data_IF_212986810631
#
_entry.id   IF_212986810631
#
_cell.length_a   1.000
_cell.length_b   1.000
_cell.length_c   1.000
_cell.angle_alpha   90.00
_cell.angle_beta   90.00
_cell.angle_gamma   90.00
#
_symmetry.space_group_name_H-M   'P 1'
#
loop_
_entity.id
_entity.type
_entity.pdbx_description
1 polymer ?
#
# COMPACT_ATOMS: atom_id res chain seq x y z
N UNK A 1 -31.68 -10.28 -27.81
CA UNK A 1 -29.96 -9.53 -27.84
C UNK A 1 -29.41 -9.59 -26.50
N UNK A 2 -29.06 -10.71 -25.73
CA UNK A 2 -28.15 -11.15 -24.41
C UNK A 2 -27.30 -11.45 -24.39
N UNK A 3 -26.52 -12.33 -25.56
CA UNK A 3 -25.49 -12.96 -25.80
C UNK A 3 -24.29 -12.24 -25.66
N UNK A 4 -24.10 -11.15 -25.77
CA UNK A 4 -22.91 -10.30 -26.08
C UNK A 4 -22.31 -9.54 -25.29
N UNK A 5 -23.22 -9.58 -24.13
CA UNK A 5 -22.92 -9.00 -22.84
C UNK A 5 -22.32 -10.08 -21.77
N UNK A 6 -22.73 -11.20 -21.53
CA UNK A 6 -22.63 -12.06 -21.29
C UNK A 6 -21.11 -13.32 -21.74
N UNK A 7 -20.53 -13.07 -22.82
CA UNK A 7 -19.33 -13.19 -23.50
C UNK A 7 -18.51 -12.28 -22.99
N UNK A 8 -18.90 -10.81 -23.16
CA UNK A 8 -17.86 -10.06 -22.87
C UNK A 8 -17.27 -9.96 -21.24
N UNK A 9 -18.28 -10.46 -20.57
CA UNK A 9 -17.77 -10.54 -19.08
C UNK A 9 -17.20 -11.81 -19.06
N UNK A 10 -17.47 -12.91 -19.13
CA UNK A 10 -16.87 -14.24 -19.55
C UNK A 10 -14.91 -13.89 -19.79
N UNK A 11 -14.70 -13.25 -20.79
CA UNK A 11 -13.61 -12.65 -21.48
C UNK A 11 -12.77 -12.02 -20.58
N UNK A 12 -12.97 -10.50 -19.59
CA UNK A 12 -12.54 -9.73 -18.86
C UNK A 12 -12.31 -10.81 -17.84
N UNK A 13 -13.30 -11.90 -17.22
CA UNK A 13 -12.87 -12.38 -15.78
C UNK A 13 -11.63 -13.35 -15.64
N UNK A 14 -11.26 -13.85 -17.10
CA UNK A 14 -10.19 -14.47 -17.84
C UNK A 14 -8.92 -14.23 -17.97
N UNK A 15 -8.97 -12.76 -18.23
CA UNK A 15 -7.73 -11.87 -18.18
C UNK A 15 -6.67 -11.91 -16.95
N UNK A 16 -5.26 -11.91 -17.31
CA UNK A 16 -4.29 -11.72 -16.40
C UNK A 16 -4.44 -10.59 -16.34
N UNK A 17 -3.72 -10.24 -14.77
CA UNK A 17 -4.00 -8.73 -14.14
C UNK A 17 -2.94 -7.85 -15.22
N UNK A 18 -3.11 -6.83 -15.64
CA UNK A 18 -2.62 -5.94 -16.24
C UNK A 18 -1.07 -5.40 -15.41
N UNK A 19 -0.05 -5.61 -15.33
CA UNK A 19 0.88 -4.31 -14.53
C UNK A 19 1.17 -2.85 -15.34
N UNK A 20 -0.04 -2.52 -15.42
CA UNK A 20 0.15 -0.65 -15.74
C UNK A 20 -0.29 0.06 -14.81
N UNK A 21 0.02 0.40 -13.18
CA UNK A 21 0.38 1.49 -12.67
C UNK A 21 0.93 1.18 -11.78
N UNK A 22 1.07 2.21 -10.45
CA UNK A 22 1.83 1.75 -9.20
C UNK A 22 1.75 3.40 -8.49
N UNK A 23 0.89 2.55 -7.50
CA UNK A 23 0.14 3.92 -6.73
C UNK A 23 0.97 3.83 -5.17
N UNK A 24 2.07 3.31 -5.08
CA UNK A 24 3.09 3.85 -3.85
C UNK A 24 4.38 4.20 -4.35
N UNK A 25 4.70 5.33 -4.67
CA UNK A 25 5.64 5.85 -4.99
C UNK A 25 6.34 6.85 -4.18
N UNK A 26 8.02 7.35 -3.71
CA UNK A 26 8.22 8.58 -3.17
C UNK A 26 9.09 9.36 -4.06
N UNK A 27 9.28 10.29 -3.71
CA UNK A 27 9.94 11.35 -4.18
C UNK A 27 11.21 11.89 -3.64
N UNK A 28 12.28 12.04 -3.78
CA UNK A 28 13.51 12.74 -2.72
C UNK A 28 12.79 13.80 -1.24
N UNK A 29 11.37 14.28 -2.20
CA UNK A 29 10.95 15.58 -0.59
C UNK A 29 10.89 14.27 0.83
N UNK A 30 10.53 13.02 0.18
CA UNK A 30 10.23 11.81 1.38
C UNK A 30 11.52 12.35 2.53
N UNK A 31 11.52 12.10 3.59
CA UNK A 31 12.70 12.58 4.70
C UNK A 31 14.05 10.69 5.01
N UNK A 32 12.91 10.11 4.29
CA UNK A 32 13.97 8.85 4.40
C UNK A 32 13.72 8.50 2.94
N UNK A 33 13.89 9.08 1.92
CA UNK A 33 14.74 8.91 0.89
C UNK A 33 16.13 10.07 0.59
N UNK A 34 17.16 8.91 -0.05
CA UNK A 34 18.41 9.87 0.04
C UNK A 34 18.70 9.81 -1.52
N UNK A 35 18.30 9.40 -2.36
CA UNK A 35 18.98 10.15 -3.54
C UNK A 35 17.98 10.90 -4.66
N UNK A 36 18.92 11.66 -4.62
CA UNK A 36 18.54 13.24 -5.34
C UNK A 36 18.12 13.33 -6.63
N UNK A 37 17.87 11.82 -7.42
CA UNK A 37 17.54 11.46 -9.02
C UNK A 37 16.22 11.14 -8.22
N UNK A 38 15.55 10.65 -7.63
CA UNK A 38 14.37 10.27 -7.20
C UNK A 38 13.51 11.70 -7.63
N UNK A 39 13.45 11.97 -8.62
CA UNK A 39 12.72 13.53 -9.14
C UNK A 39 11.01 13.11 -9.30
N UNK A 40 9.98 13.87 -9.28
CA UNK A 40 9.05 13.64 -10.39
C UNK A 40 8.71 13.38 -11.59
N UNK A 41 10.00 14.08 -12.20
CA UNK A 41 10.29 13.64 -13.86
C UNK A 41 10.90 12.04 -14.25
N UNK A 42 11.69 11.89 -13.35
CA UNK A 42 12.47 10.31 -13.07
C UNK A 42 10.91 9.08 -13.20
N UNK A 43 10.32 9.71 -12.49
CA UNK A 43 9.05 8.62 -11.69
C UNK A 43 8.08 8.73 -12.79
N UNK A 44 7.93 9.79 -13.60
CA UNK A 44 7.33 9.90 -14.77
C UNK A 44 8.05 8.80 -15.74
N UNK A 45 8.82 9.14 -15.88
CA UNK A 45 9.73 8.22 -17.08
C UNK A 45 9.64 6.56 -16.77
N UNK A 46 10.00 6.70 -15.69
CA UNK A 46 9.87 5.30 -15.68
C UNK A 46 8.13 4.29 -15.62
N UNK A 47 7.43 5.17 -15.45
CA UNK A 47 5.88 4.91 -15.89
C UNK A 47 5.54 4.96 -16.96
N UNK A 48 6.14 5.74 -18.21
CA UNK A 48 6.50 5.80 -19.44
C UNK A 48 7.09 4.80 -19.95
N UNK A 49 8.29 4.48 -19.91
CA UNK A 49 9.22 3.22 -20.22
C UNK A 49 8.71 2.04 -19.77
N UNK A 50 7.56 2.04 -18.88
CA UNK A 50 7.47 0.25 -18.41
C UNK A 50 5.57 -0.01 -19.23
N UNK A 51 5.74 1.61 -19.74
CA UNK A 51 3.62 1.24 -20.37
C UNK A 51 2.93 1.31 -19.64
N UNK A 52 3.14 2.07 -18.17
CA UNK A 52 1.84 2.40 -16.95
C UNK A 52 0.74 3.62 -18.03
N UNK A 53 -0.17 3.11 -17.12
CA UNK A 53 -1.27 4.34 -17.42
C UNK A 53 -1.47 5.18 -16.32
N UNK A 54 -0.86 4.97 -15.31
CA UNK A 54 -1.72 5.88 -13.66
C UNK A 54 -0.77 5.39 -12.74
N UNK A 55 -0.22 6.36 -12.36
CA UNK A 55 1.15 6.83 -10.91
C UNK A 55 0.27 7.54 -10.19
N UNK A 56 0.85 7.13 -8.67
CA UNK A 56 0.07 7.99 -7.81
C UNK A 56 1.77 8.37 -6.98
N UNK A 57 2.14 10.17 -6.58
CA UNK A 57 3.20 10.30 -5.79
C UNK A 57 2.59 10.19 -4.51
N UNK A 58 3.67 9.43 -3.41
CA UNK A 58 2.63 9.41 -2.03
C UNK A 58 3.89 9.67 -1.05
N UNK A 59 4.26 10.82 -0.96
CA UNK A 59 5.63 10.73 -0.22
C UNK A 59 4.37 10.88 1.39
N UNK A 60 5.74 10.66 2.13
CA UNK A 60 5.10 10.68 3.75
C UNK A 60 4.20 11.90 4.16
N UNK A 61 3.45 11.67 4.43
CA UNK A 61 2.39 13.17 5.20
C UNK A 61 1.70 12.73 6.71
N UNK A 62 1.79 13.58 7.34
CA UNK A 62 1.24 13.98 8.45
C UNK A 62 0.26 15.55 8.43
N UNK A 63 -0.92 15.50 8.50
CA UNK A 63 -1.56 16.52 8.90
C UNK A 63 -1.91 17.26 9.86
N UNK A 64 -0.86 18.93 9.80
CA UNK A 64 -0.80 19.39 11.06
C UNK A 64 -1.82 19.82 11.81
N UNK A 65 -3.07 19.84 11.12
CA UNK A 65 -4.37 19.78 12.19
C UNK A 65 -4.74 18.20 13.31
N UNK A 66 -3.72 17.69 12.96
CA UNK A 66 -4.02 16.45 13.70
C UNK A 66 -2.65 16.28 14.88
N UNK A 67 -3.15 15.64 15.86
CA UNK A 67 -2.67 15.98 16.99
C UNK A 67 -1.88 14.55 16.89
N UNK A 68 -1.03 14.01 17.37
CA UNK A 68 0.02 13.08 17.53
C UNK A 68 1.41 12.31 16.60
N UNK A 69 1.68 13.36 16.42
CA UNK A 69 2.47 13.55 15.03
C UNK A 69 4.05 13.15 15.87
N UNK A 70 4.85 12.02 14.82
CA UNK A 70 5.80 12.15 16.04
C UNK A 70 7.01 13.18 15.39
N UNK A 71 8.15 13.46 15.49
CA UNK A 71 9.20 14.78 15.44
C UNK A 71 9.20 14.53 13.95
N UNK A 72 9.29 13.18 13.01
CA UNK A 72 9.90 12.92 12.12
C UNK A 72 8.39 13.43 11.21
N UNK A 73 7.62 12.76 11.17
CA UNK A 73 6.13 13.32 10.49
C UNK A 73 5.42 14.56 11.02
N UNK A 74 5.99 15.32 12.06
CA UNK A 74 5.17 16.61 12.16
C UNK A 74 5.88 17.69 10.68
N UNK A 75 7.13 17.29 10.40
CA UNK A 75 7.71 17.98 9.59
C UNK A 75 7.43 17.49 7.72
N UNK A 76 6.29 16.52 7.63
CA UNK A 76 5.96 16.22 6.49
C UNK A 76 4.58 16.75 6.36
N UNK A 77 4.19 18.25 6.13
CA UNK A 77 3.00 18.27 6.05
C UNK A 77 2.98 18.72 4.84
N UNK A 78 1.34 19.24 4.56
CA UNK A 78 0.84 19.42 3.50
C UNK A 78 1.83 20.39 2.40
N UNK A 79 2.52 21.58 3.05
CA UNK A 79 3.32 22.59 2.55
C UNK A 79 4.66 21.91 2.26
N UNK A 80 5.15 20.64 2.75
CA UNK A 80 6.52 20.32 2.78
C UNK A 80 6.31 19.25 1.22
N UNK A 81 4.57 18.43 1.37
CA UNK A 81 4.88 17.38 -0.26
C UNK A 81 4.09 18.09 -1.05
N UNK A 82 3.57 19.76 -0.64
CA UNK A 82 2.91 20.17 -2.31
C UNK A 82 3.86 20.51 -2.77
N UNK A 83 5.22 21.09 -1.89
CA UNK A 83 6.69 21.41 -3.06
C UNK A 83 6.64 20.52 -4.40
N UNK A 84 6.30 19.14 -4.38
CA UNK A 84 6.19 18.82 -5.76
C UNK A 84 5.50 19.15 -6.24
N UNK A 85 4.59 19.61 -6.31
CA UNK A 85 3.46 20.24 -7.01
C UNK A 85 4.31 21.57 -8.13
N UNK A 86 3.96 21.82 -9.54
CA UNK A 86 2.69 21.15 -10.00
C UNK A 86 3.69 19.83 -10.80
N UNK A 87 3.02 18.30 -10.74
CA UNK A 87 3.23 17.01 -10.99
C UNK A 87 3.73 17.41 -12.66
N UNK A 88 4.73 16.65 -13.51
CA UNK A 88 4.86 16.31 -14.62
C UNK A 88 3.92 15.94 -15.40
N UNK A 89 3.60 16.32 -16.78
CA UNK A 89 2.34 15.91 -17.44
C UNK A 89 2.77 15.22 -18.42
N UNK A 90 1.98 13.94 -18.96
CA UNK A 90 2.34 13.16 -20.03
C UNK A 90 0.89 13.18 -20.93
N UNK A 91 0.82 12.72 -21.92
CA UNK A 91 -0.10 11.97 -22.61
C UNK A 91 -0.54 11.03 -22.74
N UNK A 92 -0.04 9.90 -21.82
CA UNK A 92 -0.01 8.51 -21.95
C UNK A 92 -0.23 8.29 -20.09
N UNK A 93 0.22 8.74 -19.13
CA UNK A 93 0.29 8.43 -18.05
C UNK A 93 -0.63 9.42 -17.07
N UNK A 94 -1.42 8.86 -16.04
CA UNK A 94 -2.07 9.60 -15.35
C UNK A 94 -1.24 10.10 -13.91
N UNK A 95 -0.52 11.05 -13.93
CA UNK A 95 0.29 11.05 -12.35
C UNK A 95 -0.79 11.92 -11.46
N UNK A 96 -1.17 10.93 -10.63
CA UNK A 96 -1.37 11.50 -9.26
C UNK A 96 -0.83 12.04 -7.99
N UNK A 97 -1.16 13.05 -7.57
CA UNK A 97 -0.47 13.56 -6.53
C UNK A 97 -1.93 13.20 -5.30
N UNK A 98 -0.82 12.20 -4.41
CA UNK A 98 -1.23 11.50 -3.16
C UNK A 98 -0.61 11.83 -1.77
N UNK A 99 -0.51 10.71 -1.23
CA UNK A 99 0.14 10.98 0.14
C UNK A 99 0.44 9.73 1.15
N UNK A 100 1.20 9.03 1.17
CA UNK A 100 1.37 8.21 2.90
C UNK A 100 1.25 8.39 4.12
N UNK A 101 0.30 8.19 4.42
CA UNK A 101 -0.03 8.87 6.01
C UNK A 101 0.11 7.71 6.63
N UNK A 102 0.34 8.22 8.37
CA UNK A 102 0.46 6.81 9.33
C UNK A 102 -0.57 7.25 10.38
N UNK A 103 -1.00 6.11 11.17
CA UNK A 103 -1.97 5.90 12.56
C UNK A 103 -1.11 5.21 13.50
N UNK A 104 -1.01 6.44 14.45
CA UNK A 104 -0.37 5.78 15.91
C UNK A 104 -0.83 4.39 16.59
N UNK A 105 -0.14 4.08 18.01
CA UNK A 105 -0.43 3.28 18.52
C UNK A 105 -1.84 3.62 18.80
N UNK A 106 -2.28 4.93 19.21
CA UNK A 106 -3.70 5.09 19.64
C UNK A 106 -4.67 5.31 18.28
N UNK A 107 -4.97 4.65 17.35
CA UNK A 107 -5.35 4.59 16.56
C UNK A 107 -6.13 5.91 15.81
N UNK A 108 -4.76 7.25 16.13
CA UNK A 108 -5.06 8.23 15.34
C UNK A 108 -4.27 8.36 14.02
N UNK A 109 -5.61 8.43 12.93
CA UNK A 109 -5.42 8.72 11.59
C UNK A 109 -4.49 10.09 10.94
N UNK A 110 -3.16 10.04 10.88
CA UNK A 110 -2.21 11.47 10.50
C UNK A 110 -3.08 12.08 9.58
N UNK A 111 -4.53 12.00 9.16
CA UNK A 111 -5.13 12.60 8.18
C UNK A 111 -6.26 13.12 8.13
N UNK A 112 -6.96 14.51 8.37
CA UNK A 112 -8.56 14.68 8.69
C UNK A 112 -9.10 14.66 7.21
N UNK A 113 -10.26 14.16 7.95
CA UNK A 113 -11.72 14.08 6.35
C UNK A 113 -11.43 14.73 5.60
N UNK A 114 -11.16 15.70 5.18
CA UNK A 114 -11.15 17.30 4.51
C UNK A 114 -9.89 17.15 3.91
N UNK A 115 -8.85 16.64 4.18
CA UNK A 115 -7.45 16.68 3.51
C UNK A 115 -7.47 15.29 2.26
N UNK A 116 -8.80 14.46 2.71
CA UNK A 116 -8.18 13.56 1.69
C UNK A 116 -9.12 13.93 -0.08
N UNK A 117 -9.38 14.73 0.27
CA UNK A 117 -10.11 16.00 -0.81
C UNK A 117 -8.91 16.35 -2.12
N UNK A 118 -7.73 16.87 -1.44
CA UNK A 118 -6.17 16.93 -1.58
C UNK A 118 -5.77 16.29 -2.79
N UNK A 119 -6.00 14.70 -2.44
CA UNK A 119 -5.42 13.87 -2.82
C UNK A 119 -6.21 12.75 -3.51
N UNK A 120 -5.63 12.27 -4.94
CA UNK A 120 -6.12 11.28 -5.65
C UNK A 120 -5.42 10.13 -5.23
N UNK A 121 -5.20 9.57 -4.10
CA UNK A 121 -5.03 8.20 -3.19
C UNK A 121 -4.09 8.36 -2.33
N UNK A 122 -4.57 8.06 -1.00
CA UNK A 122 -4.24 7.75 0.06
C UNK A 122 -3.68 6.33 0.64
N UNK A 123 -2.43 6.12 0.74
CA UNK A 123 -1.86 5.26 1.34
C UNK A 123 -1.81 4.82 2.70
N UNK A 124 -2.31 3.99 3.38
CA UNK A 124 -2.30 3.80 5.05
C UNK A 124 -1.37 2.26 5.73
N UNK A 125 0.18 2.69 6.04
CA UNK A 125 -0.05 1.28 6.48
C UNK A 125 -0.35 0.99 7.67
N UNK A 126 -0.52 -0.52 8.05
CA UNK A 126 -0.72 -1.39 9.44
C UNK A 126 0.25 -1.77 10.07
N UNK A 127 1.18 -1.52 9.44
CA UNK A 127 2.34 -2.47 9.62
C UNK A 127 3.78 -2.38 10.01
N UNK A 128 3.88 -0.34 9.82
CA UNK A 128 4.90 0.08 10.72
C UNK A 128 5.53 -0.72 12.13
N UNK A 129 5.04 -1.67 12.41
CA UNK A 129 5.53 -1.71 13.83
C UNK A 129 7.11 -1.36 14.49
N UNK A 130 8.14 -1.54 13.50
CA UNK A 130 9.24 -0.81 13.88
C UNK A 130 9.34 0.46 14.61
N UNK A 131 8.39 1.44 14.41
CA UNK A 131 8.34 2.72 15.21
C UNK A 131 7.50 2.60 16.32
N UNK A 132 8.29 3.35 16.95
CA UNK A 132 7.63 3.77 18.56
C UNK A 132 6.43 4.79 18.55
N UNK A 133 5.98 4.97 17.26
CA UNK A 133 4.62 5.81 17.49
C UNK A 133 3.59 4.84 17.21
N UNK A 134 4.00 3.58 16.32
CA UNK A 134 2.82 2.83 16.25
C UNK A 134 2.27 1.40 16.94
N UNK A 135 3.48 1.37 17.99
CA UNK A 135 3.46 0.09 19.12
C UNK A 135 3.59 0.32 20.74
N UNK A 136 3.28 0.12 21.58
CA UNK A 136 3.86 -0.13 22.49
C UNK A 136 5.19 -0.43 23.08
N UNK A 137 5.75 -0.35 23.78
CA UNK A 137 7.33 -0.93 24.04
C UNK A 137 6.73 -2.72 24.54
N UNK A 138 5.71 -2.78 25.50
CA UNK A 138 5.27 -4.17 25.52
C UNK A 138 4.93 -4.90 24.76
N UNK A 139 4.20 -4.43 23.84
CA UNK A 139 3.18 -5.44 22.21
C UNK A 139 4.72 -5.15 21.57
N UNK A 140 5.41 -4.00 21.75
CA UNK A 140 6.87 -4.80 20.65
C UNK A 140 7.62 -5.50 21.04
N UNK A 141 7.74 -6.32 22.19
CA UNK A 141 8.77 -6.96 22.72
C UNK A 141 8.94 -8.03 22.41
N UNK A 142 7.52 -8.79 22.21
CA UNK A 142 7.64 -9.88 21.24
C UNK A 142 6.74 -10.26 19.71
N UNK A 143 7.12 -11.35 18.97
CA UNK A 143 6.24 -11.93 18.13
C UNK A 143 4.29 -11.51 17.95
N UNK A 144 4.07 -12.46 19.79
CA UNK A 144 2.75 -12.62 19.68
C UNK A 144 1.86 -11.18 20.04
N UNK A 145 2.83 -10.35 20.75
CA UNK A 145 2.38 -8.71 20.77
C UNK A 145 2.14 -8.16 19.61
N UNK A 146 3.77 -8.33 18.54
CA UNK A 146 3.39 -7.80 17.42
C UNK A 146 1.89 -8.29 16.50
N UNK A 147 1.78 -9.24 16.50
CA UNK A 147 0.59 -10.24 15.39
C UNK A 147 -0.72 -9.77 16.14
N UNK A 148 -0.79 -8.98 17.65
CA UNK A 148 -1.85 -8.77 18.36
C UNK A 148 -2.14 -7.25 17.57
N UNK A 149 -0.98 -6.68 17.70
CA UNK A 149 -1.13 -5.01 16.77
C UNK A 149 -1.26 -5.10 15.76
N UNK A 150 -1.05 -6.16 14.77
CA UNK A 150 -1.41 -5.98 13.33
C UNK A 150 -2.96 -6.32 12.89
N UNK A 151 -3.28 -7.15 13.69
CA UNK A 151 -4.82 -7.26 14.00
C UNK A 151 -5.58 -6.20 14.05
N UNK A 152 -5.28 -5.70 15.37
CA UNK A 152 -5.98 -4.27 15.72
C UNK A 152 -6.04 -3.04 14.99
N UNK A 153 -4.84 -3.21 14.38
CA UNK A 153 -4.63 -1.43 14.15
C UNK A 153 -5.17 -1.64 12.09
N UNK A 154 -5.04 -3.16 11.80
CA UNK A 154 -6.10 -3.39 10.63
C UNK A 154 -7.63 -3.07 10.86
N UNK A 155 -7.97 -4.13 11.71
CA UNK A 155 -9.31 -3.66 12.24
C UNK A 155 -9.93 -2.72 12.93
N UNK A 156 -9.34 -1.93 13.51
CA UNK A 156 -9.62 -0.05 13.73
C UNK A 156 -9.23 0.65 12.22
N UNK A 157 -8.82 0.94 11.92
CA UNK A 157 -8.89 1.36 10.60
C UNK A 157 -10.03 1.08 9.82
N UNK A 158 -10.17 0.00 9.56
CA UNK A 158 -11.72 -0.54 8.74
C UNK A 158 -12.62 -0.65 9.22
N UNK A 159 -12.79 -0.25 10.82
CA UNK A 159 -14.02 0.79 11.40
C UNK A 159 -14.11 2.36 11.00
N UNK A 160 -13.42 3.08 10.73
CA UNK A 160 -13.35 3.98 10.68
C UNK A 160 -14.20 4.75 9.47
N UNK A 161 -15.12 5.61 9.51
CA UNK A 161 -15.98 6.48 8.30
C UNK A 161 -14.57 6.84 7.22
N UNK A 162 -14.14 6.51 6.26
CA UNK A 162 -13.42 6.67 5.49
C UNK A 162 -13.67 6.57 3.69
N UNK A 163 -13.21 7.09 3.12
CA UNK A 163 -13.17 7.51 1.88
C UNK A 163 -12.73 5.82 1.11
N UNK A 164 -12.71 4.54 1.41
CA UNK A 164 -12.64 3.54 1.01
C UNK A 164 -11.72 3.39 -0.34
N UNK A 165 -12.58 3.78 -1.31
CA UNK A 165 -12.52 3.15 -2.73
C UNK A 165 -10.92 4.50 -3.17
N UNK A 166 -10.53 5.73 -2.25
CA UNK A 166 -9.17 5.89 -2.81
C UNK A 166 -8.10 5.82 -1.72
N UNK A 167 -8.31 4.61 -0.97
CA UNK A 167 -7.40 4.26 -0.12
C UNK A 167 -6.46 2.77 -0.16
N UNK A 168 -5.25 2.67 0.14
CA UNK A 168 -4.81 1.46 -0.27
C UNK A 168 -4.19 1.44 0.89
N UNK A 169 -4.13 -0.16 1.17
CA UNK A 169 -3.76 -0.55 2.52
C UNK A 169 -2.19 -1.25 1.95
N UNK A 170 -0.99 -0.58 2.72
CA UNK A 170 0.25 -0.74 2.60
C UNK A 170 0.97 -1.98 3.29
N UNK A 171 1.84 -2.76 2.57
CA UNK A 171 3.09 -3.43 2.80
C UNK A 171 2.50 -4.11 4.07
N UNK A 172 1.51 -5.11 3.73
CA UNK A 172 1.16 -6.03 5.08
C UNK A 172 2.12 -7.09 5.10
N UNK A 173 2.85 -7.25 4.75
CA UNK A 173 4.03 -8.64 5.15
C UNK A 173 5.39 -8.01 5.11
N UNK A 174 5.80 -7.03 4.42
CA UNK A 174 6.83 -6.42 4.96
C UNK A 174 7.49 -6.52 6.43
N UNK A 175 9.13 -6.32 6.13
CA UNK A 175 10.07 -6.17 7.49
C UNK A 175 10.02 -5.03 8.03
N UNK A 176 9.02 -4.14 7.47
CA UNK A 176 8.25 -3.67 9.02
C UNK A 176 7.51 -3.85 10.16
N UNK A 177 7.27 -5.27 9.79
CA UNK A 177 6.78 -5.65 10.88
C UNK A 177 7.63 -5.55 12.42
N UNK A 178 8.99 -6.61 11.83
CA UNK A 178 10.02 -6.93 13.42
C UNK A 178 11.38 -6.81 12.30
N UNK A 179 12.19 -6.33 13.02
CA UNK A 179 13.06 -6.15 12.48
C UNK A 179 14.37 -7.39 12.27
N UNK A 180 14.33 -8.54 12.84
CA UNK A 180 14.49 -9.76 12.88
C UNK A 180 14.13 -10.42 12.11
N UNK A 181 15.10 -11.78 11.10
CA UNK A 181 13.79 -11.97 10.05
C UNK A 181 13.51 -12.98 10.61
N UNK A 182 13.62 -14.03 12.11
CA UNK A 182 13.09 -15.04 12.30
C UNK A 182 11.93 -14.43 13.07
N UNK A 183 11.82 -13.23 14.32
CA UNK A 183 11.11 -12.59 14.82
C UNK A 183 9.56 -12.16 13.49
N UNK A 184 10.11 -11.61 12.33
CA UNK A 184 9.25 -11.17 11.14
C UNK A 184 7.85 -12.47 10.87
N UNK A 185 8.81 -13.56 10.47
CA UNK A 185 8.16 -14.55 9.95
C UNK A 185 7.16 -15.44 11.39
N UNK A 186 7.88 -15.48 12.47
CA UNK A 186 7.09 -15.52 13.42
C UNK A 186 5.61 -14.52 13.70
N UNK A 187 5.78 -13.67 13.87
CA UNK A 187 5.04 -12.82 13.79
C UNK A 187 3.42 -12.83 12.39
N UNK A 188 4.33 -13.38 11.27
CA UNK A 188 3.21 -13.73 10.08
C UNK A 188 2.64 -15.15 10.57
N UNK A 189 3.34 -15.98 11.25
CA UNK A 189 2.61 -17.83 11.20
C UNK A 189 2.01 -17.09 12.77
N UNK A 190 1.82 -16.50 13.83
CA UNK A 190 0.71 -15.97 14.71
C UNK A 190 -0.02 -15.24 14.32
N UNK A 191 -0.57 -14.80 13.25
CA UNK A 191 -1.79 -14.28 12.61
C UNK A 191 -2.75 -15.25 12.47
N UNK A 192 -4.08 -15.29 13.31
CA UNK A 192 -5.08 -16.49 13.30
C UNK A 192 -5.59 -16.22 12.36
N UNK A 193 -5.85 -17.33 11.67
CA UNK A 193 -6.29 -17.32 10.03
C UNK A 193 -7.84 -16.76 9.79
N UNK A 194 -8.55 -17.05 11.10
CA UNK A 194 -9.78 -17.06 11.26
C UNK A 194 -9.90 -15.41 11.25
N UNK A 195 -9.14 -14.54 11.59
CA UNK A 195 -8.94 -13.38 11.86
C UNK A 195 -8.86 -12.34 10.65
N UNK A 196 -7.92 -13.26 9.80
CA UNK A 196 -7.47 -12.48 8.34
C UNK A 196 -8.46 -13.02 7.52
N UNK A 197 -9.22 -13.84 7.90
CA UNK A 197 -10.46 -14.36 7.06
C UNK A 197 -11.93 -12.61 7.34
N UNK A 198 -11.96 -12.61 8.56
CA UNK A 198 -12.71 -11.38 9.36
C UNK A 198 -12.35 -10.14 8.57
N UNK A 199 -10.70 -10.14 9.04
CA UNK A 199 -10.42 -8.59 8.61
C UNK A 199 -10.75 -8.34 6.66
N UNK A 200 -10.14 -9.38 6.60
CA UNK A 200 -10.23 -9.17 4.82
C UNK A 200 -11.49 -9.63 3.87
N UNK A 201 -12.71 -10.04 4.51
CA UNK A 201 -14.00 -10.48 4.21
C UNK A 201 -14.28 -8.67 4.73
N UNK A 202 -13.84 -7.62 5.61
CA UNK A 202 -14.53 -6.49 6.10
C UNK A 202 -13.54 -5.54 5.10
N UNK A 203 -12.57 -6.01 4.76
CA UNK A 203 -11.94 -4.97 3.68
C UNK A 203 -12.61 -5.01 2.25
N UNK A 204 -12.86 -6.34 1.87
CA UNK A 204 -13.38 -6.44 0.49
C UNK A 204 -14.87 -5.57 0.28
N UNK A 205 -16.01 -5.62 1.55
CA UNK A 205 -17.01 -4.90 1.58
C UNK A 205 -16.73 -3.70 1.84
N UNK A 206 -15.97 -3.10 2.72
CA UNK A 206 -15.30 -1.63 2.14
C UNK A 206 -14.68 -0.77 0.65
N UNK A 207 -14.33 -1.96 0.16
CA UNK A 207 -13.66 -1.72 -1.46
C UNK A 207 -12.42 -0.91 -0.88
N UNK A 208 -11.76 -0.92 -0.10
CA UNK A 208 -10.88 -0.75 0.05
C UNK A 208 -9.27 -1.30 -0.48
N UNK A 209 -8.24 -0.80 -1.45
CA UNK A 209 -7.20 -1.63 -2.26
C UNK A 209 -6.45 -1.89 -0.96
N UNK A 210 -5.57 -3.39 -1.51
CA UNK A 210 -4.83 -3.84 -0.58
C UNK A 210 -3.61 -4.19 -1.49
N UNK A 211 -2.16 -3.23 -1.13
CA UNK A 211 -1.20 -3.67 -1.59
C UNK A 211 -0.48 -4.70 -2.35
N UNK A 212 -0.06 -5.33 -3.64
CA UNK A 212 1.02 -5.85 -3.65
C UNK A 212 2.31 -4.94 -3.41
N UNK A 213 2.96 -4.70 -2.60
CA UNK A 213 4.33 -4.31 -2.28
C UNK A 213 5.45 -4.55 -2.44
N UNK A 214 6.50 -4.32 -3.59
CA UNK A 214 7.90 -4.70 -3.55
C UNK A 214 8.37 -5.21 -2.36
N UNK A 215 8.48 -4.49 -0.73
CA UNK A 215 9.18 -5.11 -0.08
C UNK A 215 8.20 -6.44 0.58
N UNK A 216 7.20 -6.69 0.64
CA UNK A 216 6.42 -7.90 0.72
C UNK A 216 7.12 -8.95 -0.19
N UNK A 217 7.12 -8.54 -1.11
CA UNK A 217 7.56 -9.75 -2.57
C UNK A 217 8.64 -10.12 -1.79
N UNK A 218 9.88 -8.91 -1.76
CA UNK A 218 11.32 -9.25 -1.56
C UNK A 218 11.39 -10.15 -0.08
N UNK A 219 10.31 -10.08 0.99
CA UNK A 219 10.32 -10.58 1.91
C UNK A 219 9.99 -11.60 1.94
N UNK A 220 9.17 -12.22 0.89
CA UNK A 220 8.82 -13.45 0.60
C UNK A 220 9.81 -14.69 -0.01
N UNK A 221 10.90 -14.19 -0.38
CA UNK A 221 12.59 -15.16 -0.96
C UNK A 221 12.41 -15.72 0.18
N UNK A 222 12.39 -17.21 0.36
CA UNK A 222 12.48 -18.39 0.94
C UNK A 222 11.64 -18.69 1.84
N UNK A 223 10.49 -18.06 1.85
CA UNK A 223 9.13 -17.92 2.83
C UNK A 223 7.55 -17.66 2.39
N UNK A 224 7.69 -17.92 0.82
CA UNK A 224 6.71 -17.58 0.45
C UNK A 224 5.48 -17.74 1.19
N UNK A 225 5.44 -19.13 1.57
CA UNK A 225 3.89 -19.70 1.93
C UNK A 225 3.49 -18.92 3.15
N UNK A 226 4.47 -18.44 4.30
CA UNK A 226 4.29 -17.45 5.67
C UNK A 226 3.98 -16.02 4.90
N UNK A 227 4.73 -15.65 4.29
CA UNK A 227 4.55 -14.32 4.01
C UNK A 227 3.40 -13.69 2.88
N UNK A 228 3.20 -14.51 2.33
CA UNK A 228 2.22 -14.26 0.74
C UNK A 228 0.63 -15.02 1.55
N UNK A 229 0.34 -15.41 2.61
CA UNK A 229 -0.65 -15.98 3.29
C UNK A 229 -1.46 -15.06 3.60
N UNK A 230 -1.45 -14.26 3.79
CA UNK A 230 -2.65 -12.52 4.09
C UNK A 230 -2.51 -12.49 2.69
N UNK A 231 -2.32 -12.33 1.68
CA UNK A 231 -2.90 -12.20 0.62
C UNK A 231 -3.74 -13.20 -0.48
N UNK A 232 -3.14 -14.25 -0.58
CA UNK A 232 -4.06 -15.32 -0.46
C UNK A 232 -5.29 -15.64 -0.34
N UNK A 233 -5.19 -15.04 1.53
CA UNK A 233 -6.55 -15.24 2.06
C UNK A 233 -7.47 -14.08 1.49
N UNK A 234 -6.73 -12.82 1.60
CA UNK A 234 -7.76 -11.42 0.84
C UNK A 234 -7.83 -11.93 -0.58
N UNK A 235 -7.36 -12.61 -1.17
CA UNK A 235 -7.78 -12.74 -2.71
C UNK A 235 -9.19 -13.74 -2.59
N UNK A 236 -9.03 -14.54 -1.79
CA UNK A 236 -10.29 -15.58 -1.26
C UNK A 236 -11.84 -14.82 -1.04
N UNK A 237 -11.13 -13.91 -0.20
CA UNK A 237 -12.75 -12.69 0.38
C UNK A 237 -12.46 -12.18 -0.48
N UNK A 238 -12.07 -11.81 -1.87
CA UNK A 238 -12.67 -10.66 -3.37
C UNK A 238 -12.02 -9.34 -2.59
N UNK A 239 -10.88 -9.26 -1.82
CA UNK A 239 -9.98 -8.19 -2.23
C UNK A 239 -9.70 -7.65 -3.74
N UNK A 240 -9.61 -6.29 -3.84
CA UNK A 240 -9.22 -5.52 -4.82
C UNK A 240 -7.46 -5.59 -4.28
N UNK A 241 -6.25 -5.38 -5.44
CA UNK A 241 -4.99 -5.11 -5.19
C UNK A 241 -4.73 -4.02 -6.24
N UNK A 242 -4.33 -3.82 -5.79
CA UNK A 242 -3.00 -2.21 -6.40
C UNK A 242 -1.72 -2.45 -6.35
N UNK A 243 -0.94 -1.96 -7.09
CA UNK A 243 0.82 -2.16 -7.26
C UNK A 243 1.25 -1.09 -6.34
N UNK A 244 2.22 -1.51 -5.69
CA UNK A 244 2.91 -0.18 -5.05
C UNK A 244 4.56 -0.78 -4.87
N UNK A 245 5.39 0.37 -5.94
CA UNK A 245 7.00 -0.06 -5.53
C UNK A 245 7.27 0.56 -4.25
N UNK A 246 6.93 1.13 -3.40
CA UNK A 246 7.00 1.55 -1.95
C UNK A 246 8.63 2.31 -2.27
N UNK A 247 9.22 2.91 -3.96
CA UNK A 247 10.55 3.08 -4.17
C UNK A 247 11.03 4.43 -3.49
N UNK A 248 12.13 4.01 -2.95
CA UNK A 248 12.78 5.78 -2.19
C UNK A 248 13.94 6.15 -3.21
N UNK A 249 14.16 5.29 -4.35
CA UNK A 249 15.23 5.44 -5.01
C UNK A 249 15.08 4.89 -6.51
N UNK A 250 15.71 5.44 -7.35
CA UNK A 250 15.62 5.04 -9.13
C UNK A 250 15.90 3.84 -9.05
N UNK A 251 16.83 2.92 -8.37
CA UNK A 251 16.69 1.61 -8.28
C UNK A 251 15.99 0.60 -8.10
N UNK A 252 15.16 1.30 -6.80
CA UNK A 252 14.27 0.84 -6.51
C UNK A 252 12.86 0.72 -7.13
N UNK A 253 12.66 1.82 -7.93
CA UNK A 253 11.73 1.67 -8.84
C UNK A 253 12.53 0.79 -10.36
N UNK A 254 13.76 0.71 -10.86
CA UNK A 254 13.81 -0.11 -11.76
C UNK A 254 13.92 -1.78 -11.21
N UNK A 255 13.68 -1.78 -9.97
CA UNK A 255 13.32 -3.37 -9.97
C UNK A 255 12.40 -4.17 -9.39
N UNK A 256 10.96 -2.80 -9.29
CA UNK A 256 10.02 -2.92 -8.88
C UNK A 256 8.80 -3.94 -10.04
N UNK A 257 9.11 -3.21 -11.57
CA UNK A 257 8.27 -4.51 -12.28
C UNK A 257 8.67 -5.66 -12.07
N UNK A 258 9.44 -5.98 -12.48
CA UNK A 258 10.25 -7.88 -11.98
C UNK A 258 9.31 -8.18 -10.95
N UNK A 259 9.66 -7.68 -10.02
CA UNK A 259 8.84 -7.85 -8.29
C UNK A 259 6.88 -8.29 -8.54
N UNK A 260 6.48 -7.24 -9.65
CA UNK A 260 4.76 -7.60 -9.27
C UNK A 260 4.51 -8.37 -9.93
N UNK A 261 5.25 -8.79 -11.58
CA UNK A 261 5.21 -9.69 -12.30
C UNK A 261 5.05 -11.11 -11.77
N UNK A 262 5.86 -11.47 -10.64
CA UNK A 262 5.61 -12.40 -10.01
C UNK A 262 4.71 -12.49 -8.99
N UNK A 263 4.31 -11.41 -8.17
CA UNK A 263 3.32 -11.64 -7.04
C UNK A 263 1.71 -11.79 -8.04
N UNK A 264 1.82 -11.24 -9.19
CA UNK A 264 0.60 -11.78 -9.67
C UNK A 264 0.79 -12.67 -10.37
N UNK A 265 1.89 -13.78 -10.94
CA UNK A 265 1.72 -14.56 -10.67
C UNK A 265 1.63 -15.88 -9.95
N UNK A 266 2.45 -15.51 -8.74
CA UNK A 266 2.20 -16.64 -7.42
C UNK A 266 1.02 -16.31 -7.06
N UNK A 267 0.10 -15.64 -7.46
CA UNK A 267 -1.38 -15.22 -6.60
C UNK A 267 -2.64 -15.96 -7.77
N UNK A 268 -1.74 -15.91 -8.99
CA UNK A 268 -2.75 -16.14 -10.30
C UNK A 268 -3.69 -15.25 -10.62
N UNK A 269 -3.76 -13.73 -9.94
CA UNK A 269 -4.45 -12.80 -10.53
C UNK A 269 -4.58 -12.18 -11.91
N UNK A 270 -6.17 -12.17 -11.62
CA UNK A 270 -6.81 -11.65 -12.88
C UNK A 270 -7.10 -10.26 -12.57
N UNK A 271 -7.30 -9.72 -13.66
CA UNK A 271 -7.82 -8.30 -14.05
C UNK A 271 -9.18 -7.84 -12.82
N UNK A 272 -9.99 -8.81 -13.07
CA UNK A 272 -11.31 -8.52 -11.68
C UNK A 272 -10.79 -8.39 -10.39
N UNK A 273 -9.47 -8.98 -10.29
CA UNK A 273 -8.72 -8.50 -8.76
C UNK A 273 -8.36 -7.24 -8.79
N UNK A 274 -7.96 -6.23 -9.83
CA UNK A 274 -7.22 -5.14 -9.79
C UNK A 274 -8.23 -4.71 -8.98
N UNK A 275 -7.91 -3.19 -8.17
CA UNK A 275 -8.23 -2.09 -7.44
C UNK A 275 -8.22 -0.44 -8.64
N UNK A 276 -9.26 0.19 -8.90
CA UNK A 276 -9.75 1.29 -9.49
C UNK A 276 -9.86 1.92 -8.54
N UNK A 277 -9.06 3.29 -8.33
CA UNK A 277 -9.37 4.13 -7.58
C UNK A 277 -10.89 5.36 -7.78
N UNK A 278 -11.85 5.29 -6.86
CA UNK A 278 -12.96 5.55 -7.08
C UNK A 278 -12.79 7.24 -7.35
N UNK A 279 -13.83 7.51 -7.98
CA UNK A 279 -13.53 9.35 -8.90
C UNK A 279 -14.04 10.15 -8.13
#
# INVERSE_FOLDING_TARGET
MPHTAVALRSFVTDMRYKIDHDFHIHSFISSCSHDPEQTSERILRYAEENGFSQICLTDHFWDESVEGASNWYSKQNYAHIAAALPLPKSDRVEFLFGAETEMNKNLVLGISKKRFDDFGFVVIPTTHLHMKLNISEEDGATPEGRAKVWVSRLDGLLDMDLPFGKIGIAHLSATCIAKEREDHLRVLELLPERELERLFAKAAEKGVGIELNRGDIEAAEGAEEIVMRPFKIAKYQGCKFYLGSDAHSTAALDAAVGRFDWAVSYLDLKETDKFHISK
#
